data_IF_372015399640
#
_entry.id   IF_372015399640
#
_cell.length_a   1.000
_cell.length_b   1.000
_cell.length_c   1.000
_cell.angle_alpha   90.00
_cell.angle_beta   90.00
_cell.angle_gamma   90.00
#
_symmetry.space_group_name_H-M   'P 1'
#
loop_
_entity.id
_entity.type
_entity.pdbx_description
1 polymer ?
#
# COMPACT_ATOMS: atom_id res chain seq x y z
N UNK A 1 -6.73 0.95 32.21
CA UNK A 1 -5.57 0.61 33.27
C UNK A 1 -6.26 -0.67 34.17
N UNK A 2 -7.15 -0.46 34.70
CA UNK A 2 -7.57 -1.37 35.76
C UNK A 2 -7.93 -2.86 34.80
N UNK A 3 -8.64 -2.82 33.45
CA UNK A 3 -8.58 -4.45 32.75
C UNK A 3 -7.39 -4.90 32.51
N UNK A 4 -5.78 -4.35 32.90
CA UNK A 4 -4.41 -4.94 32.77
C UNK A 4 -3.70 -5.10 33.79
N UNK A 5 -4.62 -4.75 35.08
CA UNK A 5 -3.56 -4.63 36.60
C UNK A 5 -2.84 -5.73 36.84
N UNK A 6 -3.35 -7.29 36.19
CA UNK A 6 -2.79 -8.40 36.22
C UNK A 6 -1.73 -8.31 35.49
N UNK A 7 -1.52 -7.76 34.36
CA UNK A 7 -0.43 -7.86 33.24
C UNK A 7 0.50 -7.01 33.34
N UNK A 8 1.76 -7.40 32.43
CA UNK A 8 3.03 -6.44 32.48
C UNK A 8 2.66 -5.34 31.05
N UNK A 9 1.63 -5.55 30.52
CA UNK A 9 1.25 -4.51 29.49
C UNK A 9 1.38 -3.04 30.05
N UNK A 10 2.20 -2.45 29.45
CA UNK A 10 2.13 -0.87 29.40
C UNK A 10 1.08 -0.15 28.78
N UNK A 11 0.45 0.58 29.15
CA UNK A 11 -0.86 1.28 28.70
C UNK A 11 -0.01 2.85 27.92
N UNK A 12 0.38 3.06 26.98
CA UNK A 12 0.33 4.07 25.96
C UNK A 12 -0.62 5.05 25.47
N UNK A 13 -0.21 6.48 25.07
CA UNK A 13 -1.46 7.12 25.16
C UNK A 13 -0.64 8.32 23.68
N UNK A 14 -1.71 8.70 22.46
CA UNK A 14 -1.31 9.85 22.03
C UNK A 14 -0.45 9.62 20.81
N UNK A 15 0.26 10.46 20.39
CA UNK A 15 1.22 10.52 18.99
C UNK A 15 2.79 9.83 19.70
N UNK A 16 2.69 10.28 21.30
CA UNK A 16 4.07 9.73 21.59
C UNK A 16 4.21 8.51 22.20
N UNK A 17 3.03 7.81 22.62
CA UNK A 17 2.83 6.45 22.66
C UNK A 17 2.64 5.51 21.05
N UNK A 18 2.45 6.07 20.75
CA UNK A 18 2.53 5.54 18.85
C UNK A 18 4.22 5.69 18.23
N UNK A 19 4.49 6.67 18.34
CA UNK A 19 5.86 6.62 18.37
C UNK A 19 7.16 5.63 19.58
N UNK A 20 6.60 5.64 20.39
CA UNK A 20 7.16 4.86 21.65
C UNK A 20 6.77 3.31 21.37
N UNK A 21 5.65 2.76 20.99
CA UNK A 21 5.66 1.33 20.40
C UNK A 21 6.43 1.36 19.31
N UNK A 22 6.18 2.20 18.14
CA UNK A 22 6.91 1.58 17.27
C UNK A 22 8.40 1.86 16.93
N UNK A 23 8.80 2.76 17.98
CA UNK A 23 10.44 2.62 18.36
C UNK A 23 10.77 0.94 19.30
N UNK A 24 9.97 0.24 19.60
CA UNK A 24 10.48 -0.98 20.74
C UNK A 24 10.77 -1.91 19.51
N UNK A 25 12.23 -2.40 19.64
CA UNK A 25 12.90 -3.61 19.31
C UNK A 25 12.26 -4.74 18.64
N UNK A 26 11.76 -4.77 17.41
CA UNK A 26 10.85 -5.77 16.82
C UNK A 26 11.77 -6.65 15.35
N UNK A 27 11.20 -7.32 14.44
CA UNK A 27 11.59 -7.75 13.48
C UNK A 27 10.44 -6.76 12.43
N UNK A 28 9.23 -6.17 12.51
CA UNK A 28 9.12 -5.62 11.61
C UNK A 28 7.82 -5.05 12.43
N UNK A 29 7.31 -3.60 11.87
CA UNK A 29 6.58 -1.82 12.24
C UNK A 29 5.51 -2.08 11.06
N UNK A 30 3.72 -3.16 10.99
CA UNK A 30 3.26 -2.49 10.31
C UNK A 30 2.39 -1.34 11.00
N UNK A 31 2.73 -0.26 9.75
CA UNK A 31 1.84 0.90 9.83
C UNK A 31 0.80 1.06 8.79
N UNK A 32 -0.31 0.79 9.53
CA UNK A 32 -2.01 0.70 9.02
C UNK A 32 -2.85 1.94 9.80
N UNK A 33 -2.31 3.05 10.16
CA UNK A 33 -2.97 4.49 10.97
C UNK A 33 -3.45 4.83 9.39
N UNK A 34 -4.83 5.46 9.81
CA UNK A 34 -4.89 6.06 8.79
C UNK A 34 -4.66 8.01 8.40
N UNK A 35 -4.31 8.22 7.43
CA UNK A 35 -3.72 9.95 7.18
C UNK A 35 -2.15 10.07 7.66
N UNK A 36 -2.33 11.51 7.59
CA UNK A 36 -0.88 12.00 8.11
C UNK A 36 0.15 11.40 9.28
N UNK A 37 -0.63 10.94 10.60
CA UNK A 37 -0.67 10.55 12.05
C UNK A 37 0.73 9.10 11.60
N UNK A 38 0.67 8.51 10.52
CA UNK A 38 1.65 7.56 10.47
C UNK A 38 3.17 7.80 10.29
N UNK A 39 3.51 9.07 9.85
CA UNK A 39 4.50 9.54 9.81
C UNK A 39 5.99 9.67 10.45
N UNK A 40 5.30 10.37 11.64
CA UNK A 40 5.70 10.46 13.16
C UNK A 40 6.50 8.93 13.68
N UNK A 41 4.92 7.96 13.72
CA UNK A 41 5.83 6.50 13.96
C UNK A 41 6.13 5.97 12.88
N UNK A 42 6.37 6.02 11.82
CA UNK A 42 7.36 5.24 10.41
C UNK A 42 8.56 5.52 10.46
N UNK A 43 9.24 7.17 10.81
CA UNK A 43 10.32 7.84 11.23
C UNK A 43 10.80 7.10 12.59
N UNK A 44 9.95 6.80 13.71
CA UNK A 44 10.58 6.12 14.91
C UNK A 44 11.02 4.96 14.70
N UNK A 45 9.88 4.20 13.93
CA UNK A 45 10.63 2.73 13.88
C UNK A 45 11.87 2.29 12.93
N UNK A 46 12.45 3.54 11.86
CA UNK A 46 12.95 3.42 11.27
C UNK A 46 14.24 3.44 11.93
N UNK A 47 14.26 4.80 13.30
CA UNK A 47 15.54 5.21 13.57
C UNK A 47 15.52 4.14 14.42
N UNK A 48 14.34 2.93 14.87
CA UNK A 48 15.28 1.66 16.39
C UNK A 48 15.71 0.60 15.48
N UNK A 49 15.56 1.18 14.23
CA UNK A 49 16.31 -0.43 13.14
C UNK A 49 15.39 -1.35 12.62
N UNK A 50 14.21 -0.74 12.88
CA UNK A 50 13.18 -2.02 12.77
C UNK A 50 12.58 -1.52 10.78
N UNK A 51 12.41 -3.02 10.30
CA UNK A 51 11.63 -2.95 9.62
C UNK A 51 10.21 -2.02 9.53
N UNK A 52 9.98 -1.84 8.03
CA UNK A 52 8.35 -1.56 7.70
C UNK A 52 7.72 -1.85 7.05
N UNK A 53 6.73 -2.29 7.07
CA UNK A 53 5.56 -2.64 6.36
C UNK A 53 4.49 -1.80 6.18
N UNK A 54 4.37 -1.22 4.91
CA UNK A 54 3.67 0.29 4.98
C UNK A 54 2.29 0.03 4.32
N UNK A 55 1.51 0.24 5.21
CA UNK A 55 -0.42 -0.06 4.40
C UNK A 55 -0.70 1.60 3.83
N UNK A 56 -0.33 2.35 4.87
CA UNK A 56 -0.12 4.27 4.72
C UNK A 56 0.21 4.95 3.98
N UNK A 57 -0.37 4.94 2.61
CA UNK A 57 0.01 5.38 1.48
C UNK A 57 0.19 7.16 1.96
N UNK A 58 -0.42 7.74 2.89
CA UNK A 58 -0.48 9.24 3.51
C UNK A 58 0.72 9.48 3.85
N UNK A 59 1.67 8.70 4.74
CA UNK A 59 2.75 8.81 5.10
C UNK A 59 3.74 9.15 4.11
N UNK A 60 3.87 8.30 2.49
CA UNK A 60 4.88 8.66 1.82
C UNK A 60 4.22 9.56 0.58
N UNK A 61 3.20 10.12 0.61
CA UNK A 61 2.52 11.36 -0.02
C UNK A 61 2.92 12.46 0.50
N UNK A 62 3.02 12.79 2.26
CA UNK A 62 2.89 13.77 2.78
C UNK A 62 4.65 13.91 3.07
N UNK A 63 5.66 13.07 3.00
CA UNK A 63 6.49 12.62 4.30
C UNK A 63 7.70 11.81 2.67
N UNK A 64 7.18 11.75 1.87
CA UNK A 64 8.37 10.57 1.23
C UNK A 64 9.97 10.21 1.13
N UNK A 65 10.21 11.78 0.93
CA UNK A 65 11.94 12.40 1.32
C UNK A 65 12.23 12.03 2.12
N UNK A 66 11.58 12.55 3.10
CA UNK A 66 11.87 12.16 4.59
C UNK A 66 12.01 10.85 4.70
N UNK A 67 10.91 10.06 4.74
CA UNK A 67 10.63 8.28 4.90
C UNK A 67 11.98 7.87 3.78
N UNK A 68 12.29 8.17 2.56
CA UNK A 68 12.82 6.78 1.73
C UNK A 68 14.57 7.10 2.44
N UNK A 69 14.69 8.50 2.45
CA UNK A 69 15.88 9.22 3.16
C UNK A 69 16.14 8.48 4.16
N UNK A 70 15.49 8.43 5.18
CA UNK A 70 15.70 7.85 6.54
C UNK A 70 15.83 6.36 6.49
N UNK A 71 15.16 5.69 5.79
CA UNK A 71 15.04 4.24 5.22
C UNK A 71 16.54 3.88 4.63
N UNK A 72 17.10 4.71 3.46
CA UNK A 72 18.45 4.58 2.80
C UNK A 72 19.14 4.79 4.33
N UNK A 73 19.15 5.52 4.84
CA UNK A 73 20.50 5.92 6.01
C UNK A 73 20.87 4.26 6.96
N UNK A 74 19.62 4.14 7.26
CA UNK A 74 19.64 3.02 8.01
C UNK A 74 19.67 1.52 7.45
N UNK A 75 19.83 1.82 6.47
CA UNK A 75 19.68 0.43 5.30
C UNK A 75 18.49 -0.45 5.90
N UNK A 76 17.41 -0.13 5.78
CA UNK A 76 16.08 -0.56 5.62
C UNK A 76 15.11 -0.71 4.57
N UNK A 77 14.63 -2.02 4.32
CA UNK A 77 13.33 -1.44 3.20
C UNK A 77 12.10 -0.97 4.18
N UNK A 78 11.53 -0.18 3.28
CA UNK A 78 10.02 0.06 3.14
C UNK A 78 9.33 -0.93 1.88
N UNK A 79 8.33 -1.85 3.21
CA UNK A 79 7.87 -3.26 2.49
C UNK A 79 6.27 -2.42 2.11
N UNK A 80 6.42 -2.30 0.57
CA UNK A 80 4.37 -2.02 0.10
C UNK A 80 3.77 -3.07 0.84
N UNK A 81 2.15 -2.81 1.52
CA UNK A 81 1.34 -3.58 1.81
C UNK A 81 -0.22 -3.19 0.74
N UNK A 82 -0.06 -1.79 0.69
CA UNK A 82 -1.06 -1.46 -0.48
C UNK A 82 -0.78 -2.44 -1.68
N UNK A 83 -2.29 -2.76 -2.09
CA UNK A 83 -2.27 -3.80 -3.05
C UNK A 83 -1.17 -3.81 -4.45
N UNK A 84 -1.48 -2.60 -4.91
CA UNK A 84 -0.79 -2.36 -6.15
C UNK A 84 0.48 -2.41 -6.21
N UNK A 85 1.34 -1.26 -4.63
CA UNK A 85 2.28 -1.29 -4.93
C UNK A 85 3.66 -2.77 -4.46
N UNK A 86 2.44 -3.28 -3.26
CA UNK A 86 3.16 -4.65 -3.39
C UNK A 86 2.94 -5.89 -4.75
N UNK A 87 1.81 -5.53 -5.68
CA UNK A 87 2.44 -6.48 -6.87
C UNK A 87 3.68 -6.07 -7.75
N UNK A 88 3.40 -4.12 -8.14
CA UNK A 88 5.11 -3.99 -8.32
C UNK A 88 6.24 -4.87 -7.75
N UNK A 89 6.21 -4.60 -6.34
CA UNK A 89 7.60 -5.19 -5.34
C UNK A 89 7.30 -6.22 -6.02
N UNK A 90 6.65 -7.35 -5.99
CA UNK A 90 6.65 -8.42 -6.32
C UNK A 90 7.65 -8.56 -8.07
N UNK A 91 6.59 -7.87 -8.76
CA UNK A 91 7.11 -8.07 -10.48
C UNK A 91 8.80 -7.34 -10.52
N UNK A 92 8.95 -6.43 -9.86
CA UNK A 92 10.35 -6.21 -9.63
C UNK A 92 11.35 -7.14 -9.32
N UNK A 93 10.84 -8.01 -8.25
CA UNK A 93 11.74 -9.49 -7.72
C UNK A 93 11.96 -10.12 -8.86
N UNK A 94 10.83 -10.64 -9.48
CA UNK A 94 10.84 -11.51 -10.46
C UNK A 94 11.60 -11.18 -11.65
N UNK A 95 11.47 -9.35 -11.77
CA UNK A 95 12.58 -9.58 -13.34
C UNK A 95 14.01 -9.80 -12.79
N UNK A 96 14.27 -10.10 -11.70
CA UNK A 96 15.94 -10.51 -11.42
C UNK A 96 17.05 -9.31 -11.49
N UNK A 97 15.81 -7.91 -11.03
CA UNK A 97 17.08 -6.56 -11.83
C UNK A 97 16.92 -5.73 -12.58
N UNK A 98 16.08 -6.23 -13.77
CA UNK A 98 15.62 -5.31 -14.98
C UNK A 98 15.10 -3.84 -14.52
N UNK A 99 15.70 -3.13 -15.49
CA UNK A 99 14.98 -1.73 -15.38
C UNK A 99 14.01 -1.02 -15.66
N UNK A 100 13.09 -0.38 -14.48
CA UNK A 100 12.00 -0.05 -15.08
C UNK A 100 11.31 0.74 -16.13
N UNK A 101 11.30 0.54 -17.78
CA UNK A 101 10.13 1.57 -18.52
C UNK A 101 8.81 2.11 -18.21
N UNK A 102 8.27 1.06 -17.68
CA UNK A 102 6.51 1.81 -17.05
C UNK A 102 6.50 0.85 -15.83
N UNK A 103 5.84 1.82 -14.69
CA UNK A 103 4.68 1.47 -14.28
C UNK A 103 3.37 0.65 -14.31
N UNK A 104 2.28 0.00 -14.42
CA UNK A 104 1.31 -0.14 -14.92
C UNK A 104 0.42 -0.64 -13.29
N UNK A 105 0.12 1.08 -12.99
CA UNK A 105 -0.57 1.33 -12.16
C UNK A 105 -1.98 1.11 -12.06
N UNK A 106 -2.63 -0.44 -11.96
CA UNK A 106 -4.06 -0.76 -12.34
C UNK A 106 -4.66 -0.07 -10.90
N UNK A 107 -6.04 0.45 -11.57
CA UNK A 107 -7.48 1.06 -10.79
C UNK A 107 -8.49 0.02 -10.78
N UNK A 108 -9.41 -0.49 -10.10
CA UNK A 108 -10.94 -0.66 -10.36
C UNK A 108 -11.50 0.32 -11.06
N UNK A 109 -11.91 1.54 -10.83
CA UNK A 109 -12.45 2.46 -11.70
C UNK A 109 -13.45 3.28 -10.89
N UNK A 110 -13.85 2.68 -9.65
CA UNK A 110 -14.59 3.13 -8.45
C UNK A 110 -16.51 2.51 -8.84
N UNK A 111 -17.43 3.40 -8.39
CA UNK A 111 -18.27 3.29 -8.57
C UNK A 111 -19.14 3.28 -9.49
N UNK A 112 -18.23 4.66 -10.42
CA UNK A 112 -18.59 5.84 -10.75
C UNK A 112 -18.05 5.26 -12.55
N UNK A 113 -17.54 4.30 -12.76
CA UNK A 113 -16.85 4.18 -14.06
C UNK A 113 -17.48 4.30 -15.05
N UNK A 114 -18.12 4.68 -16.11
CA UNK A 114 -18.80 5.21 -17.29
C UNK A 114 -19.64 5.84 -16.86
N UNK A 115 -20.03 6.66 -15.50
CA UNK A 115 -20.68 7.48 -15.58
C UNK A 115 -20.34 8.72 -16.50
N UNK A 116 -21.41 9.58 -17.07
CA UNK A 116 -21.50 10.92 -17.38
C UNK A 116 -20.99 11.78 -17.11
N UNK A 117 -20.78 13.09 -17.48
CA UNK A 117 -20.02 14.20 -16.79
C UNK A 117 -21.71 14.84 -15.55
N UNK A 118 -22.69 15.16 -16.49
CA UNK A 118 -24.07 15.36 -15.67
C UNK A 118 -24.14 14.60 -14.77
N UNK A 119 -24.18 12.99 -15.01
CA UNK A 119 -24.32 12.20 -14.25
C UNK A 119 -23.66 12.44 -12.75
N UNK A 120 -22.51 12.66 -12.63
CA UNK A 120 -21.23 12.62 -11.85
C UNK A 120 -21.87 13.84 -10.78
N UNK A 121 -22.30 14.87 -11.32
CA UNK A 121 -22.67 16.24 -10.65
C UNK A 121 -23.83 15.94 -9.56
N UNK A 122 -24.67 14.49 -9.70
CA UNK A 122 -25.59 14.08 -8.81
C UNK A 122 -25.48 13.16 -8.02
N UNK A 123 -24.27 12.58 -8.01
CA UNK A 123 -23.51 11.28 -6.98
C UNK A 123 -23.67 12.29 -5.53
N UNK A 124 -23.94 10.80 -4.20
CA UNK A 124 -24.03 10.86 -3.24
C UNK A 124 -22.94 10.48 -2.68
N UNK A 125 -22.78 10.34 -1.55
CA UNK A 125 -22.02 10.04 -0.19
C UNK A 125 -22.62 8.21 0.09
N UNK A 126 -23.71 8.06 -0.43
CA UNK A 126 -24.64 6.73 -0.03
C UNK A 126 -23.75 5.91 -1.49
N UNK A 127 -23.73 6.32 -2.71
CA UNK A 127 -23.50 5.68 -3.68
C UNK A 127 -21.90 5.42 -3.63
N UNK A 128 -21.18 6.34 -3.47
CA UNK A 128 -19.65 6.37 -3.25
C UNK A 128 -18.99 4.79 -2.34
N UNK A 129 -19.72 4.77 -1.21
CA UNK A 129 -19.76 3.96 -0.35
C UNK A 129 -19.68 2.28 -0.96
N UNK A 130 -20.86 2.50 -2.45
CA UNK A 130 -20.59 0.83 -2.75
C UNK A 130 -19.35 0.67 -3.76
N UNK A 131 -18.46 0.28 -3.36
CA UNK A 131 -17.47 -0.42 -3.78
C UNK A 131 -17.47 -1.50 -4.85
N UNK A 132 -17.35 -1.71 -5.56
CA UNK A 132 -17.52 -3.01 -6.60
C UNK A 132 -16.78 -4.43 -6.43
N UNK A 133 -15.94 -4.41 -5.96
CA UNK A 133 -14.80 -5.21 -5.50
C UNK A 133 -13.95 -5.53 -3.99
N UNK A 134 -14.38 -4.34 -3.31
CA UNK A 134 -13.52 -4.56 -1.97
C UNK A 134 -14.45 -3.59 -0.88
N UNK A 135 -13.94 -4.31 0.05
CA UNK A 135 -14.38 -4.15 1.03
C UNK A 135 -13.90 -3.54 2.42
N UNK A 136 -13.90 -1.55 2.30
CA UNK A 136 -12.59 -1.11 3.05
C UNK A 136 -13.24 -0.07 3.70
N UNK A 137 -13.00 0.99 4.14
CA UNK A 137 -12.87 2.05 5.10
C UNK A 137 -13.80 3.08 4.33
N UNK A 138 -14.01 3.86 4.89
CA UNK A 138 -14.89 5.12 4.72
C UNK A 138 -14.32 5.88 3.25
N UNK A 139 -13.23 6.36 4.01
CA UNK A 139 -12.09 7.65 3.12
C UNK A 139 -11.85 7.04 1.78
N UNK A 140 -11.28 5.78 2.35
CA UNK A 140 -10.22 4.88 1.04
C UNK A 140 -11.71 4.77 -0.08
N UNK A 141 -12.67 4.06 0.13
CA UNK A 141 -13.78 4.09 -0.56
C UNK A 141 -14.12 5.12 -1.16
N UNK A 142 -14.73 6.23 -0.84
CA UNK A 142 -14.82 7.81 -1.43
C UNK A 142 -13.48 8.34 -1.91
N UNK A 143 -12.69 7.77 -1.57
CA UNK A 143 -10.95 8.19 -2.51
C UNK A 143 -10.90 7.75 -3.67
N UNK A 144 -11.24 6.15 -3.84
CA UNK A 144 -11.42 4.87 -5.24
C UNK A 144 -12.36 5.53 -5.90
N UNK A 145 -14.22 6.43 -5.40
CA UNK A 145 -14.86 6.73 -6.49
C UNK A 145 -14.65 8.01 -7.10
N UNK A 146 -13.27 8.63 -6.28
CA UNK A 146 -13.44 9.91 -7.17
C UNK A 146 -11.75 9.63 -7.86
N UNK A 147 -11.55 8.58 -8.26
CA UNK A 147 -10.04 8.14 -8.35
C UNK A 147 -9.12 9.07 -7.80
N UNK A 148 -9.25 9.92 -6.81
CA UNK A 148 -8.06 10.28 -5.78
C UNK A 148 -7.20 9.16 -5.29
N UNK A 149 -7.97 8.09 -4.45
CA UNK A 149 -7.00 6.97 -4.00
C UNK A 149 -6.03 6.38 -5.12
N UNK A 150 -5.92 6.72 -6.64
CA UNK A 150 -5.22 5.94 -7.19
C UNK A 150 -4.19 7.07 -7.80
N UNK A 151 -4.40 8.78 -7.72
CA UNK A 151 -3.62 9.84 -7.67
C UNK A 151 -2.43 9.99 -6.16
N UNK A 152 -3.13 9.30 -5.42
CA UNK A 152 -2.00 9.19 -3.92
C UNK A 152 -0.93 8.08 -4.20
N UNK A 153 -1.67 6.85 -4.84
CA UNK A 153 -0.80 5.78 -5.15
C UNK A 153 0.32 6.16 -5.76
N UNK A 154 -0.18 6.56 -7.38
CA UNK A 154 0.96 7.38 -8.43
C UNK A 154 1.90 7.88 -7.56
N UNK A 155 1.70 8.99 -6.31
CA UNK A 155 3.13 9.47 -6.07
C UNK A 155 3.47 8.61 -5.06
N UNK A 156 2.91 7.60 -4.21
CA UNK A 156 3.74 6.33 -3.69
C UNK A 156 4.72 5.59 -4.22
N UNK A 157 3.78 5.36 -5.62
CA UNK A 157 5.05 4.60 -6.48
C UNK A 157 6.09 5.08 -6.73
N UNK A 158 5.91 6.70 -7.23
CA UNK A 158 7.11 7.33 -7.35
C UNK A 158 8.29 7.16 -6.25
N UNK A 159 7.45 7.40 -4.97
CA UNK A 159 9.09 7.34 -3.86
C UNK A 159 9.23 6.09 -3.41
N UNK A 160 8.45 5.01 -3.96
CA UNK A 160 8.61 3.64 -3.55
C UNK A 160 9.75 2.56 -4.59
N UNK A 161 9.72 3.23 -5.65
CA UNK A 161 10.61 3.00 -6.87
C UNK A 161 11.46 3.43 -7.57
N UNK A 162 11.54 4.64 -6.71
CA UNK A 162 12.05 5.90 -7.71
C UNK A 162 12.44 6.32 -9.41
N UNK A 163 11.28 5.96 -9.35
CA UNK A 163 10.66 6.78 -11.05
C UNK A 163 10.51 7.88 -10.68
N UNK A 164 9.87 8.30 -12.01
CA UNK A 164 9.47 9.67 -12.01
C UNK A 164 7.64 9.35 -12.59
N UNK A 165 7.33 10.61 -11.97
CA UNK A 165 5.41 10.58 -12.60
C UNK A 165 5.38 10.50 -13.93
N UNK A 166 5.75 10.62 -14.86
CA UNK A 166 5.78 10.21 -16.25
C UNK A 166 5.87 8.36 -16.69
N UNK A 167 6.36 7.74 -15.85
CA UNK A 167 6.68 6.34 -15.71
C UNK A 167 5.64 5.58 -15.27
N UNK A 168 4.52 6.41 -14.51
CA UNK A 168 3.76 5.51 -13.83
C UNK A 168 2.29 5.70 -14.48
N UNK A 169 1.68 4.85 -15.24
CA UNK A 169 0.25 4.98 -15.99
C UNK A 169 -0.53 4.19 -15.29
N UNK A 170 -1.70 4.77 -15.14
CA UNK A 170 -2.77 4.36 -14.70
C UNK A 170 -3.85 3.81 -15.92
N UNK A 171 -4.22 2.87 -15.51
CA UNK A 171 -5.07 2.10 -16.19
C UNK A 171 -6.24 1.54 -15.39
N UNK A 172 -7.30 1.71 -15.98
CA UNK A 172 -8.49 0.67 -15.36
C UNK A 172 -8.65 -0.51 -15.73
N UNK A 173 -8.78 -1.22 -14.68
CA UNK A 173 -8.65 -3.17 -14.52
C UNK A 173 -9.76 -3.12 -13.72
N UNK A 174 -11.14 -3.23 -14.56
CA UNK A 174 -12.01 -3.86 -13.33
C UNK A 174 -12.48 -5.20 -12.66
N UNK A 175 -11.56 -6.39 -13.20
CA UNK A 175 -11.56 -7.06 -12.41
C UNK A 175 -10.84 -7.27 -11.10
N UNK A 176 -9.53 -6.19 -10.88
CA UNK A 176 -8.89 -6.53 -9.70
C UNK A 176 -8.05 -7.52 -9.74
N UNK A 177 -7.93 -8.57 -10.34
CA UNK A 177 -7.29 -9.53 -10.59
C UNK A 177 -5.25 -9.57 -11.32
N UNK A 178 -5.29 -8.48 -11.97
CA UNK A 178 -3.87 -7.91 -12.14
C UNK A 178 -4.32 -6.62 -11.62
N UNK A 179 -3.13 -6.88 -10.13
CA UNK A 179 -3.57 -5.99 -9.30
C UNK A 179 -2.38 -4.93 -9.89
N UNK A 180 -1.34 -5.27 -10.47
CA UNK A 180 -0.23 -4.03 -11.10
C UNK A 180 0.53 -5.04 -11.65
N UNK A 181 1.40 -4.09 -12.79
CA UNK A 181 2.49 -4.64 -13.75
C UNK A 181 3.87 -3.98 -14.00
N UNK A 182 4.94 -4.64 -14.08
CA UNK A 182 5.90 -3.20 -14.51
C UNK A 182 6.37 -3.61 -15.96
N UNK A 183 6.36 -3.06 -16.63
CA UNK A 183 6.99 -3.09 -18.40
C UNK A 183 8.11 -2.65 -18.00
N UNK A 184 9.42 -3.52 -19.05
CA UNK A 184 11.07 -3.70 -18.71
C UNK A 184 11.66 -3.10 -19.95
N UNK A 185 12.75 -2.62 -20.03
CA UNK A 185 13.54 -1.91 -21.20
C UNK A 185 13.24 -2.78 -22.92
N UNK A 186 13.27 -4.22 -22.53
CA UNK A 186 13.42 -4.96 -23.27
C UNK A 186 11.34 -5.18 -24.11
N UNK A 187 10.73 -4.54 -23.55
CA UNK A 187 9.33 -4.88 -23.55
C UNK A 187 8.76 -5.91 -23.15
N UNK A 188 9.13 -6.79 -22.62
CA UNK A 188 8.40 -7.56 -21.37
C UNK A 188 8.05 -6.75 -20.02
N UNK A 189 6.51 -7.47 -19.89
CA UNK A 189 5.83 -7.15 -19.20
C UNK A 189 5.44 -8.10 -17.89
N UNK A 190 6.17 -8.02 -16.31
CA UNK A 190 5.73 -9.02 -15.68
C UNK A 190 4.59 -8.44 -14.53
N UNK A 191 3.72 -8.65 -14.39
CA UNK A 191 2.64 -8.37 -13.52
C UNK A 191 2.48 -9.34 -12.29
N UNK A 192 1.47 -9.24 -11.45
CA UNK A 192 1.13 -9.67 -10.03
C UNK A 192 -0.06 -9.55 -9.86
N UNK A 193 -0.60 -11.33 -10.04
CA UNK A 193 -2.41 -11.43 -10.46
C UNK A 193 -2.25 -12.31 -9.07
N UNK A 194 -4.07 -11.68 -8.78
CA UNK A 194 -4.60 -12.78 -7.38
C UNK A 194 -5.48 -12.62 -7.53
N UNK A 195 -6.66 -12.78 -5.80
CA UNK A 195 -7.76 -12.41 -5.77
C UNK A 195 -7.84 -11.35 -5.10
N UNK A 196 -8.76 -10.28 -4.95
CA UNK A 196 -8.68 -9.20 -4.15
C UNK A 196 -8.47 -9.12 -2.92
N UNK A 197 -7.81 -9.49 -2.01
CA UNK A 197 -7.58 -9.81 -0.57
C UNK A 197 -5.81 -9.63 -0.44
N UNK A 198 -6.29 -8.46 0.79
CA UNK A 198 -5.21 -8.30 1.50
C UNK A 198 -4.35 -8.60 2.12
N UNK A 199 -4.87 -10.19 2.88
CA UNK A 199 -3.97 -11.21 3.24
C UNK A 199 -2.84 -11.30 2.45
N UNK A 200 -3.04 -11.17 1.12
CA UNK A 200 -1.69 -11.12 0.54
C UNK A 200 -0.42 -10.64 0.25
N UNK A 201 -1.16 -9.00 0.22
CA UNK A 201 0.25 -8.29 0.43
C UNK A 201 0.48 -8.03 1.61
N UNK A 202 -0.42 -8.21 3.11
CA UNK A 202 0.27 -8.12 4.30
C UNK A 202 1.26 -9.37 4.56
N UNK A 203 0.64 -10.15 4.22
CA UNK A 203 1.49 -11.81 4.48
C UNK A 203 3.28 -11.27 3.93
N UNK A 204 3.02 -11.15 3.08
CA UNK A 204 4.01 -11.23 1.55
C UNK A 204 5.23 -9.74 2.61
N UNK A 205 4.47 -8.83 2.51
CA UNK A 205 5.39 -7.77 3.59
C UNK A 205 5.75 -8.33 4.95
N UNK A 206 5.44 -8.99 5.78
CA UNK A 206 6.14 -9.55 6.61
C UNK A 206 6.86 -10.83 6.36
N UNK A 207 6.56 -11.72 5.36
CA UNK A 207 7.65 -12.82 5.46
C UNK A 207 8.45 -12.64 4.51
N UNK A 208 8.57 -11.67 3.60
CA UNK A 208 9.59 -11.21 2.46
C UNK A 208 11.01 -11.52 3.55
N UNK A 209 11.68 -11.96 2.62
CA UNK A 209 11.74 -12.53 0.72
C UNK A 209 10.81 -13.83 0.98
N UNK A 210 10.57 -14.58 1.97
CA UNK A 210 10.27 -15.96 1.91
C UNK A 210 8.41 -16.28 1.45
N UNK A 211 7.79 -16.51 0.76
CA UNK A 211 6.65 -17.46 0.35
C UNK A 211 6.10 -18.14 1.64
N UNK A 212 4.71 -18.24 2.28
CA UNK A 212 4.68 -19.03 3.15
C UNK A 212 2.96 -19.26 3.00
N UNK A 213 2.40 -20.04 3.09
CA UNK A 213 1.33 -20.75 2.84
C UNK A 213 0.24 -19.76 3.40
N UNK A 214 -0.80 -19.36 2.72
CA UNK A 214 -1.33 -17.93 2.67
C UNK A 214 -3.08 -18.81 3.13
N UNK A 215 -3.73 -18.01 4.40
CA UNK A 215 -5.08 -18.05 4.12
C UNK A 215 -5.93 -17.77 3.32
N UNK A 216 -5.41 -16.56 2.17
CA UNK A 216 -6.12 -16.27 1.15
C UNK A 216 -6.73 -17.04 0.27
N UNK A 217 -7.93 -17.17 -0.37
CA UNK A 217 -8.53 -17.82 -1.49
C UNK A 217 -7.59 -18.01 -2.58
N UNK A 218 -7.15 -19.46 -3.32
CA UNK A 218 -6.85 -19.61 -4.59
C UNK A 218 -7.71 -18.58 -5.28
N UNK A 219 -7.05 -18.17 -6.30
CA UNK A 219 -7.36 -17.63 -7.58
C UNK A 219 -7.34 -18.23 -8.66
N UNK A 220 -6.55 -19.42 -8.39
CA UNK A 220 -7.56 -20.59 -9.51
C UNK A 220 -7.33 -21.83 -9.20
N UNK A 221 -8.88 -22.58 -9.92
CA UNK A 221 -8.93 -23.97 -9.34
C UNK A 221 -9.19 -24.45 -11.04
N UNK A 222 -7.92 -25.18 -11.64
CA UNK A 222 -7.58 -26.08 -12.41
C UNK A 222 -7.62 -27.48 -12.12
#
# INVERSE_FOLDING_TARGET
KQRLSDTDIKVLCGMDGLCEVSSLKTDAVVNSVVGMVGLRPTLAALDAGNKVALANKETLVTGGELVMKKAKEKNLPILPIDSEHSAIFQSLMASGGSSIERILLTASGGPFFGYSYEKLKTVTKAQALKHPNWNMGQKITTDSATLMNKGLELIEAVWLFGVTPEKVEVNVHRQSILHSAVEFEDGSVIGQMGVPDMRIPIQFALTYPERLPSPAKKAFSF
#
